data_IF_628193995875
#
_entry.id   IF_628193995875
#
_cell.length_a   1.000
_cell.length_b   1.000
_cell.length_c   1.000
_cell.angle_alpha   90.00
_cell.angle_beta   90.00
_cell.angle_gamma   90.00
#
_symmetry.space_group_name_H-M   'P 1'
#
loop_
_entity.id
_entity.type
_entity.pdbx_description
1 polymer ?
#
# COMPACT_ATOMS: atom_id res chain seq x y z
N UNK A 1 -2.72 -16.51 23.50
CA UNK A 1 -3.07 -15.81 22.58
C UNK A 1 -2.42 -15.49 21.06
N UNK A 2 -2.90 -16.05 19.87
CA UNK A 2 -2.40 -16.09 19.12
C UNK A 2 -1.86 -14.54 18.55
N UNK A 3 -0.36 -14.70 18.39
CA UNK A 3 0.31 -13.29 17.77
C UNK A 3 0.72 -13.22 15.79
N UNK A 4 -0.06 -12.20 15.70
CA UNK A 4 -0.39 -11.63 14.11
C UNK A 4 0.90 -11.28 14.02
N UNK A 5 1.62 -11.69 12.81
CA UNK A 5 2.87 -10.49 12.48
C UNK A 5 2.34 -9.11 12.31
N UNK A 6 3.20 -8.76 12.95
CA UNK A 6 3.73 -6.96 12.37
C UNK A 6 4.59 -7.12 11.27
N UNK A 7 3.82 -5.87 10.25
CA UNK A 7 4.66 -5.67 9.00
C UNK A 7 5.12 -4.21 8.92
N UNK A 8 5.67 -3.33 7.75
CA UNK A 8 5.66 -2.32 7.74
C UNK A 8 4.64 -1.78 6.37
N UNK A 9 4.33 -2.31 6.06
CA UNK A 9 2.99 -2.10 5.32
C UNK A 9 2.12 -3.39 4.90
N UNK A 10 0.70 -3.09 4.24
CA UNK A 10 0.22 -4.00 3.65
C UNK A 10 -0.26 -3.72 2.26
N UNK A 11 -0.18 -4.79 1.41
CA UNK A 11 -0.44 -5.09 0.27
C UNK A 11 -1.92 -4.25 0.48
N UNK A 12 -2.17 -3.36 -0.68
CA UNK A 12 -3.62 -2.82 -0.67
C UNK A 12 -4.97 -3.76 -1.55
N UNK A 13 -4.84 -4.67 -1.34
CA UNK A 13 -5.85 -6.04 -2.04
C UNK A 13 -7.16 -5.58 -1.06
N UNK A 14 -6.80 -6.10 0.39
CA UNK A 14 -7.53 -6.46 1.44
C UNK A 14 -7.29 -5.81 2.19
N UNK A 15 -7.43 -4.59 3.35
CA UNK A 15 -6.71 -3.83 3.94
C UNK A 15 -8.22 -3.52 5.18
N UNK A 16 -8.50 -4.10 6.36
CA UNK A 16 -9.50 -3.40 7.14
C UNK A 16 -8.77 -2.54 8.61
N UNK A 17 -9.29 -1.37 8.62
CA UNK A 17 -8.77 -0.42 9.56
C UNK A 17 -9.60 -0.22 10.39
N UNK A 18 -9.70 1.02 11.45
CA UNK A 18 -10.50 1.32 12.43
C UNK A 18 -10.85 2.57 11.71
N UNK A 19 -11.69 3.30 11.55
CA UNK A 19 -12.13 4.72 11.49
C UNK A 19 -11.46 5.37 12.18
N UNK A 20 -10.96 5.55 13.29
CA UNK A 20 -9.99 6.42 13.97
C UNK A 20 -8.63 6.27 13.03
N UNK A 21 -8.22 5.10 12.58
CA UNK A 21 -6.87 5.08 11.80
C UNK A 21 -7.31 6.05 10.31
N UNK A 22 -8.21 5.75 9.44
CA UNK A 22 -8.38 6.05 8.48
C UNK A 22 -8.37 7.58 8.62
N UNK A 23 -9.49 7.92 9.80
CA UNK A 23 -9.45 9.70 10.00
C UNK A 23 -7.73 10.37 10.12
N UNK A 24 -7.35 9.70 10.45
CA UNK A 24 -6.20 10.53 11.23
C UNK A 24 -4.54 9.93 10.11
N UNK A 25 -5.08 9.02 9.08
CA UNK A 25 -3.98 8.49 8.04
C UNK A 25 -4.58 8.91 6.70
N UNK A 26 -5.32 9.59 6.64
CA UNK A 26 -6.47 10.08 5.52
C UNK A 26 -6.40 8.90 4.31
N UNK A 27 -6.29 9.83 2.86
CA UNK A 27 -6.45 8.72 1.76
C UNK A 27 -5.23 8.36 0.89
N UNK A 28 -4.84 7.18 0.05
CA UNK A 28 -3.77 7.34 -0.80
C UNK A 28 -3.39 8.42 -1.29
N UNK A 29 -2.14 8.62 -1.87
CA UNK A 29 -1.39 9.51 -1.76
C UNK A 29 -1.07 9.82 -3.65
N UNK A 30 -2.16 10.63 -4.11
CA UNK A 30 -2.43 10.61 -5.52
C UNK A 30 -1.63 10.95 -6.43
N UNK A 31 -0.18 11.35 -5.44
CA UNK A 31 1.09 11.89 -6.43
C UNK A 31 1.36 10.37 -7.29
N UNK A 32 1.31 9.02 -6.29
CA UNK A 32 1.43 7.92 -7.13
C UNK A 32 0.80 7.46 -8.30
N UNK A 33 0.87 7.29 -9.33
CA UNK A 33 0.39 7.22 -10.63
C UNK A 33 -0.12 5.62 -10.66
N UNK A 34 -0.44 4.65 -11.66
CA UNK A 34 -0.81 3.83 -12.08
C UNK A 34 -0.26 2.25 -11.57
N UNK A 35 -0.96 2.37 -9.95
CA UNK A 35 -1.03 1.28 -9.04
C UNK A 35 0.70 1.20 -8.75
N UNK A 36 1.14 0.52 -7.36
CA UNK A 36 2.07 0.22 -6.92
C UNK A 36 2.88 1.29 -5.91
N UNK A 37 3.45 0.78 -4.66
CA UNK A 37 3.96 1.82 -3.92
C UNK A 37 2.80 2.66 -2.68
N UNK A 38 1.80 3.06 -3.50
CA UNK A 38 0.55 3.98 -2.54
C UNK A 38 0.42 2.75 -1.51
N UNK A 39 0.02 2.23 -1.33
CA UNK A 39 -0.07 1.02 -0.60
C UNK A 39 1.17 1.16 0.26
N UNK A 40 2.64 1.08 0.33
CA UNK A 40 3.54 1.36 1.13
C UNK A 40 3.71 2.43 1.66
N UNK A 41 3.52 3.57 0.85
CA UNK A 41 3.59 4.91 1.74
C UNK A 41 2.28 4.95 2.91
N UNK A 42 1.05 4.10 2.35
CA UNK A 42 -0.07 3.90 3.65
C UNK A 42 0.42 3.44 5.04
N UNK A 43 0.95 2.20 4.58
CA UNK A 43 1.54 1.84 5.77
C UNK A 43 2.47 2.65 6.54
N UNK A 44 3.60 3.08 6.09
CA UNK A 44 4.58 4.19 6.54
C UNK A 44 3.99 5.05 7.38
N UNK A 45 2.72 5.85 6.81
CA UNK A 45 2.09 6.48 7.31
C UNK A 45 0.90 6.19 8.47
N UNK A 46 0.73 4.91 8.06
CA UNK A 46 -0.03 3.95 9.70
C UNK A 46 0.56 4.26 10.70
N UNK A 47 2.64 3.62 10.77
CA UNK A 47 3.45 3.29 11.43
C UNK A 47 3.25 4.51 11.87
N UNK A 48 3.30 5.72 11.26
CA UNK A 48 4.21 6.98 11.84
C UNK A 48 2.77 7.94 12.73
N UNK A 49 1.51 7.17 12.29
CA UNK A 49 0.68 7.55 13.15
C UNK A 49 0.13 6.90 14.32
N UNK A 50 1.57 6.22 14.93
CA UNK A 50 1.57 5.30 15.76
C UNK A 50 0.51 4.25 15.81
N UNK A 51 0.55 4.01 14.65
CA UNK A 51 -0.98 2.40 14.37
C UNK A 51 0.00 1.21 14.09
N UNK A 52 -0.14 0.15 14.07
CA UNK A 52 0.45 -0.97 13.19
C UNK A 52 -0.39 -1.84 12.20
N UNK A 53 0.42 -1.78 11.46
CA UNK A 53 0.19 -3.23 10.38
C UNK A 53 0.38 -4.92 10.90
N UNK A 54 -1.43 -5.25 10.69
CA UNK A 54 -0.75 -6.43 11.10
C UNK A 54 -1.44 -7.36 10.43
N UNK A 55 -0.61 -8.52 10.15
CA UNK A 55 -0.83 -9.47 9.26
C UNK A 55 -2.13 -10.59 9.38
N UNK A 56 -3.32 -10.79 9.41
CA UNK A 56 -4.60 -11.68 9.33
C UNK A 56 -4.68 -12.60 8.57
N UNK A 57 -4.47 -13.71 9.09
CA UNK A 57 -4.24 -15.01 8.11
C UNK A 57 -5.36 -15.85 7.61
N UNK A 58 -6.52 -16.16 9.19
CA UNK A 58 -7.75 -16.63 9.19
C UNK A 58 -8.87 -16.05 8.45
N UNK A 59 -8.45 -14.99 7.40
CA UNK A 59 -10.01 -14.27 6.36
C UNK A 59 -9.28 -15.29 5.02
N UNK A 60 -10.08 -15.83 4.42
CA UNK A 60 -9.87 -16.62 2.91
C UNK A 60 -10.06 -15.47 2.22
N UNK A 61 -9.51 -15.05 1.35
CA UNK A 61 -9.93 -14.06 0.47
C UNK A 61 -8.80 -14.27 -1.06
N UNK A 62 -9.89 -13.58 -1.84
CA UNK A 62 -9.17 -14.53 -3.35
C UNK A 62 -8.58 -13.39 -4.29
N UNK A 63 -7.78 -13.10 -4.11
CA UNK A 63 -7.05 -11.74 -5.46
C UNK A 63 -6.49 -12.37 -7.00
N UNK A 64 -7.72 -12.03 -7.37
CA UNK A 64 -7.88 -12.43 -9.35
C UNK A 64 -6.62 -11.47 -9.63
N UNK A 65 -5.32 -11.23 -9.44
CA UNK A 65 -4.83 -10.03 -9.70
C UNK A 65 -4.56 -9.44 -11.31
N UNK A 66 -4.60 -8.58 -11.86
CA UNK A 66 -3.86 -8.64 -13.27
C UNK A 66 -5.41 -7.97 -14.31
N UNK A 67 -6.27 -8.37 -13.83
CA UNK A 67 -7.68 -7.84 -14.73
C UNK A 67 -7.63 -6.14 -15.30
N UNK A 68 -6.92 -5.71 -14.55
CA UNK A 68 -6.69 -4.11 -15.01
C UNK A 68 -5.61 -4.10 -15.48
N UNK A 69 -4.44 -4.13 -14.50
CA UNK A 69 -3.58 -3.79 -14.98
C UNK A 69 -2.68 -4.70 -16.51
N UNK A 70 -3.27 -5.48 -16.53
CA UNK A 70 -3.03 -6.28 -18.31
C UNK A 70 -3.56 -5.53 -19.56
N UNK A 71 -4.54 -4.77 -19.02
CA UNK A 71 -5.14 -3.80 -19.82
C UNK A 71 -4.31 -2.30 -20.24
N UNK A 72 -3.22 -2.25 -19.21
CA UNK A 72 -2.49 -0.73 -19.32
C UNK A 72 -1.21 -1.10 -19.99
N UNK A 73 -1.29 -0.29 -20.97
CA UNK A 73 0.09 -0.18 -21.87
C UNK A 73 1.45 -0.82 -20.96
N UNK A 74 2.17 -1.36 -21.57
CA UNK A 74 3.52 -2.07 -20.69
C UNK A 74 4.59 -0.77 -20.43
N UNK A 75 4.48 -0.31 -21.58
CA UNK A 75 5.66 0.97 -21.18
C UNK A 75 5.05 1.67 -20.35
N UNK A 76 3.98 2.84 -20.47
CA UNK A 76 2.94 3.29 -19.34
C UNK A 76 3.35 2.61 -17.82
N UNK A 77 3.05 1.75 -17.80
CA UNK A 77 2.63 0.78 -16.35
C UNK A 77 4.05 0.82 -16.06
N UNK A 78 5.53 0.72 -17.13
CA UNK A 78 6.62 0.89 -16.77
C UNK A 78 7.17 1.80 -15.83
N UNK A 79 6.89 3.04 -16.72
CA UNK A 79 7.06 4.31 -17.01
C UNK A 79 6.36 5.60 -14.98
N UNK A 80 5.23 4.63 -15.03
CA UNK A 80 4.29 4.42 -13.85
C UNK A 80 4.96 4.30 -12.56
N UNK A 81 5.48 2.60 -12.79
CA UNK A 81 6.08 2.15 -11.46
C UNK A 81 7.91 2.90 -10.78
N UNK A 82 8.31 3.15 -12.14
CA UNK A 82 9.91 3.90 -11.84
C UNK A 82 9.26 5.34 -11.38
N UNK A 83 8.53 5.86 -12.11
CA UNK A 83 7.91 7.47 -11.09
C UNK A 83 7.60 6.88 -9.95
N UNK A 84 6.96 6.31 -9.36
CA UNK A 84 6.24 5.75 -8.18
C UNK A 84 7.47 5.45 -7.32
N UNK A 85 8.65 4.56 -7.80
CA UNK A 85 9.08 4.19 -7.14
C UNK A 85 10.39 5.55 -6.70
N UNK A 86 10.87 6.16 -7.39
CA UNK A 86 11.66 7.30 -7.17
C UNK A 86 10.99 8.90 -6.45
N UNK A 87 9.75 8.38 -6.29
CA UNK A 87 8.70 9.53 -5.30
C UNK A 87 8.81 8.74 -4.22
N UNK A 88 8.34 7.92 -3.72
CA UNK A 88 8.37 6.74 -2.26
C UNK A 88 10.13 6.92 -2.14
N UNK A 89 10.77 7.14 -2.48
CA UNK A 89 12.32 6.98 -2.02
C UNK A 89 12.41 8.50 -1.80
N UNK A 90 11.87 9.24 -2.31
CA UNK A 90 12.38 10.76 -1.95
C UNK A 90 11.24 11.59 -0.99
N UNK A 91 10.08 10.65 -0.92
CA UNK A 91 9.53 11.05 -0.03
C UNK A 91 9.76 10.56 1.34
N UNK A 92 9.98 9.64 1.67
CA UNK A 92 10.60 8.25 3.02
C UNK A 92 12.17 8.88 3.16
N UNK A 93 13.45 9.81 2.28
CA UNK A 93 14.37 9.64 2.13
C UNK A 93 15.36 8.29 2.34
N UNK A 94 14.47 7.59 1.41
CA UNK A 94 14.97 5.98 1.43
C UNK A 94 16.21 5.53 0.37
N UNK A 95 17.29 5.72 0.56
CA UNK A 95 18.73 5.69 0.43
C UNK A 95 18.42 4.25 -1.23
#
# INVERSE_FOLDING_TARGET
>A
SPTFPEVDYLCGFLIFSSKECFDKVGLLDENFKIGYYEDVDYGFRIKKSGFKNIVYGNVPALHLGGAEMNKVNRKALGDAKHHNFIYLKKKWDLG
#
